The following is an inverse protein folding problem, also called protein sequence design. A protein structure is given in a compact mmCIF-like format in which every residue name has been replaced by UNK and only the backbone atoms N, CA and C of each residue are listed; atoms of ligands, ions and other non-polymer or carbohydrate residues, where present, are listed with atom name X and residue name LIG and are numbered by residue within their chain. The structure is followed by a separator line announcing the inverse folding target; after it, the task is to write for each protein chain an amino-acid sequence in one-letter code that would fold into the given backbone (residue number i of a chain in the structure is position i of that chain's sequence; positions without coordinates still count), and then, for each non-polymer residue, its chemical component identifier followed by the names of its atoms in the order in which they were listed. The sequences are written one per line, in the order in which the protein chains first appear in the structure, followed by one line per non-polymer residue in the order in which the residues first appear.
data_IF_467381332359
#
_entry.id   IF_467381332359
#
_cell.length_a   1.000
_cell.length_b   1.000
_cell.length_c   1.000
_cell.angle_alpha   90.00
_cell.angle_beta   90.00
_cell.angle_gamma   90.00
#
_symmetry.space_group_name_H-M   'P 1'
#
loop_
_entity.id
_entity.type
_entity.pdbx_description
1 polymer ?
#
# COMPACT_ATOMS: atom_id res chain seq x y z
N UNK A 1 19.13 -0.59 -35.21
CA UNK A 1 19.22 0.74 -34.09
C UNK A 1 17.97 1.90 -34.91
N UNK A 2 16.86 1.77 -34.83
CA UNK A 2 15.81 2.84 -35.19
C UNK A 2 14.12 2.08 -35.34
N UNK A 3 13.78 1.99 -34.07
CA UNK A 3 11.92 1.80 -34.07
C UNK A 3 11.61 1.97 -32.54
N UNK A 4 12.00 2.90 -32.05
CA UNK A 4 11.28 3.17 -30.81
C UNK A 4 11.03 4.85 -30.60
N UNK A 5 10.34 5.30 -32.04
CA UNK A 5 9.62 6.52 -31.52
C UNK A 5 8.45 6.40 -32.25
N UNK A 6 7.21 6.89 -31.28
CA UNK A 6 6.33 7.18 -31.90
C UNK A 6 5.40 5.81 -31.48
N UNK A 7 4.46 6.03 -30.66
CA UNK A 7 3.08 6.22 -29.73
C UNK A 7 3.17 6.30 -28.66
N UNK A 8 3.19 7.84 -28.47
CA UNK A 8 2.80 8.15 -27.08
C UNK A 8 1.04 8.05 -27.23
N UNK A 9 0.74 7.26 -26.94
CA UNK A 9 -0.79 7.08 -26.62
C UNK A 9 -1.20 7.90 -25.64
N UNK A 10 -2.09 9.30 -25.99
CA UNK A 10 -2.98 9.59 -25.00
C UNK A 10 -4.04 9.13 -24.66
N UNK A 11 -3.23 8.20 -23.10
CA UNK A 11 -4.19 8.09 -21.92
C UNK A 11 -4.63 9.07 -21.33
N UNK A 12 -5.74 9.50 -20.78
CA UNK A 12 -6.22 10.22 -19.88
C UNK A 12 -5.36 10.31 -18.30
N UNK A 13 -4.17 10.91 -18.57
CA UNK A 13 -3.37 10.67 -17.58
C UNK A 13 -3.94 12.35 -16.37
N UNK A 14 -4.63 13.03 -17.06
CA UNK A 14 -5.08 14.44 -16.25
C UNK A 14 -5.63 14.09 -15.11
N UNK A 15 -6.72 13.00 -14.27
CA UNK A 15 -7.33 13.01 -13.73
C UNK A 15 -6.67 12.80 -12.17
N UNK A 16 -5.61 11.91 -12.11
CA UNK A 16 -4.96 11.67 -10.95
C UNK A 16 -4.15 12.42 -10.37
N UNK A 17 -3.53 13.30 -10.94
CA UNK A 17 -2.25 13.84 -10.73
C UNK A 17 -3.43 15.58 -10.22
N UNK A 18 -5.10 15.34 -10.80
CA UNK A 18 -5.17 16.89 -10.28
C UNK A 18 -6.30 16.71 -9.00
N UNK A 19 -6.76 15.30 -8.89
CA UNK A 19 -6.84 14.48 -7.56
C UNK A 19 -6.01 14.56 -6.29
N UNK A 20 -5.00 14.40 -7.23
CA UNK A 20 -3.78 14.52 -5.71
C UNK A 20 -3.42 15.36 -5.64
N UNK A 21 -3.27 17.02 -5.87
CA UNK A 21 -3.42 18.22 -5.43
C UNK A 21 -4.52 18.68 -4.73
N UNK A 22 -5.35 18.35 -4.74
CA UNK A 22 -6.61 18.72 -3.81
C UNK A 22 -6.49 18.53 -1.86
N UNK A 23 -6.55 19.97 -1.39
CA UNK A 23 -6.76 19.67 -0.62
C UNK A 23 -7.59 18.66 0.65
N UNK A 24 -7.08 18.42 1.91
CA UNK A 24 -8.10 17.72 2.45
C UNK A 24 -9.74 18.46 2.63
N UNK A 25 -10.79 17.78 2.59
CA UNK A 25 -11.74 18.08 3.20
C UNK A 25 -12.13 18.02 4.58
N UNK A 26 -13.17 18.62 4.59
CA UNK A 26 -13.77 18.16 6.59
C UNK A 26 -14.16 17.21 6.38
N UNK A 27 -15.27 16.94 5.48
CA UNK A 27 -16.03 15.90 5.17
C UNK A 27 -15.42 14.52 5.35
N UNK A 28 -14.84 13.46 6.49
CA UNK A 28 -13.91 12.36 6.04
C UNK A 28 -14.63 11.59 5.17
N UNK A 29 -15.86 11.56 4.80
CA UNK A 29 -16.34 10.64 3.93
C UNK A 29 -16.12 10.72 2.28
N UNK A 30 -15.86 12.03 2.22
CA UNK A 30 -15.32 12.59 1.13
C UNK A 30 -13.63 12.71 1.08
N UNK A 31 -13.17 12.62 1.76
CA UNK A 31 -11.90 12.12 1.30
C UNK A 31 -11.56 10.51 1.54
N UNK A 32 -12.10 9.55 1.95
CA UNK A 32 -12.30 8.22 2.09
C UNK A 32 -12.59 8.27 1.22
N UNK A 33 -13.72 8.28 0.02
CA UNK A 33 -14.04 8.28 -1.17
C UNK A 33 -13.11 8.38 -2.28
N UNK A 34 -12.00 9.93 -2.06
CA UNK A 34 -10.89 9.71 -2.91
C UNK A 34 -9.80 9.23 -2.91
N UNK A 35 -9.69 8.63 -1.87
CA UNK A 35 -8.32 7.95 -0.72
C UNK A 35 -8.42 6.60 -1.84
N UNK A 36 -9.69 5.71 -1.36
CA UNK A 36 -9.80 4.90 -2.56
C UNK A 36 -10.07 4.32 -3.45
N UNK A 37 -10.69 5.43 -4.31
CA UNK A 37 -10.44 5.36 -5.72
C UNK A 37 -9.01 5.81 -6.02
N UNK A 38 -8.22 6.49 -5.62
CA UNK A 38 -6.10 6.33 -5.74
C UNK A 38 -6.04 5.39 -5.32
N UNK A 39 -6.01 4.37 -4.51
CA UNK A 39 -5.45 3.40 -4.02
C UNK A 39 -6.02 1.78 -4.44
N UNK A 40 -7.77 2.34 -5.13
CA UNK A 40 -8.07 0.77 -5.98
C UNK A 40 -7.02 0.00 -6.29
N UNK A 41 -7.14 -1.71 -6.35
CA UNK A 41 -6.56 -2.26 -6.94
C UNK A 41 -5.08 -2.24 -5.92
N UNK A 42 -4.64 -1.44 -4.83
CA UNK A 42 -4.10 -1.85 -4.03
C UNK A 42 -4.53 -2.74 -2.40
N UNK A 43 -4.46 -3.83 -2.31
CA UNK A 43 -4.78 -4.99 -1.31
C UNK A 43 -3.70 -4.69 -0.43
N UNK A 44 -2.53 -3.90 -0.27
CA UNK A 44 -2.28 -3.79 1.13
C UNK A 44 -2.44 -2.27 1.80
N UNK A 45 -3.44 -1.34 1.10
CA UNK A 45 -4.08 -0.24 1.39
C UNK A 45 -5.19 -0.58 2.90
N UNK A 46 -4.83 -0.13 4.15
CA UNK A 46 -5.91 -0.67 5.03
C UNK A 46 -6.25 0.57 5.51
N UNK A 47 -7.37 0.36 5.33
CA UNK A 47 -8.86 1.60 5.88
C UNK A 47 -9.31 1.37 6.60
N UNK A 48 -8.86 2.06 8.20
CA UNK A 48 -9.59 1.30 9.96
C UNK A 48 -10.48 2.69 10.18
N UNK A 49 -11.71 2.43 9.75
CA UNK A 49 -12.56 3.36 10.70
C UNK A 49 -12.68 3.09 11.87
N UNK A 50 -12.98 4.21 12.88
CA UNK A 50 -13.59 3.70 14.10
C UNK A 50 -13.57 5.49 14.85
N UNK A 51 -14.56 5.28 15.81
CA UNK A 51 -15.41 6.32 16.39
C UNK A 51 -14.59 6.38 17.69
N UNK A 52 -13.94 8.00 18.40
CA UNK A 52 -13.78 8.25 19.47
C UNK A 52 -15.07 9.52 20.11
N UNK A 53 -14.34 9.36 21.71
CA UNK A 53 -16.10 9.88 22.37
C UNK A 53 -17.28 9.59 22.35
N UNK A 54 -17.67 9.97 23.55
CA UNK A 54 -19.29 9.71 23.52
C UNK A 54 -20.27 10.61 23.19
N UNK A 55 -20.06 11.37 23.18
CA UNK A 55 -20.85 12.60 22.95
C UNK A 55 -20.58 14.50 22.95
N UNK A 56 -20.44 14.70 21.44
CA UNK A 56 -20.93 13.24 20.20
C UNK A 56 -20.07 12.92 19.89
N UNK A 57 -20.02 11.38 19.21
CA UNK A 57 -19.12 10.40 18.58
C UNK A 57 -18.17 11.50 17.47
N UNK A 58 -17.35 11.19 17.31
CA UNK A 58 -16.33 11.27 16.51
C UNK A 58 -15.87 10.56 15.02
N UNK A 59 -15.99 10.56 13.85
CA UNK A 59 -15.44 9.62 13.48
C UNK A 59 -13.81 10.04 12.73
N UNK A 60 -13.46 8.94 12.93
CA UNK A 60 -12.12 8.95 12.24
C UNK A 60 -11.64 7.87 11.38
N UNK A 61 -10.78 7.78 10.38
CA UNK A 61 -10.24 6.86 9.50
C UNK A 61 -9.05 6.91 10.06
N UNK A 62 -7.98 5.67 9.97
CA UNK A 62 -6.73 5.50 9.85
C UNK A 62 -5.83 4.83 8.68
N UNK A 63 -5.26 5.12 8.03
CA UNK A 63 -4.71 4.54 6.79
C UNK A 63 -3.11 4.40 6.40
N UNK A 64 -2.94 3.50 6.39
CA UNK A 64 -1.53 2.76 6.37
C UNK A 64 -1.51 2.10 4.92
N UNK A 65 0.01 1.59 4.67
CA UNK A 65 0.08 0.22 3.60
C UNK A 65 0.44 -1.13 5.01
N UNK A 66 -0.03 -2.00 4.94
CA UNK A 66 0.09 -3.29 5.56
C UNK A 66 1.58 -4.19 4.90
N UNK A 67 2.62 -4.16 5.90
CA UNK A 67 3.44 -4.55 5.66
C UNK A 67 5.35 -3.33 5.79
N UNK A 68 4.18 -2.43 5.91
CA UNK A 68 5.45 -1.02 6.27
C UNK A 68 5.56 -0.51 7.60
N UNK A 69 4.35 -0.39 7.84
CA UNK A 69 4.30 -0.27 9.33
C UNK A 69 4.32 -1.21 10.44
N UNK A 70 5.14 -0.51 11.89
CA UNK A 70 5.39 -1.54 12.59
C UNK A 70 3.87 -1.39 13.52
N UNK A 71 3.42 -2.68 13.61
CA UNK A 71 1.84 -3.53 14.20
C UNK A 71 1.62 -2.97 15.58
N UNK A 72 2.71 -3.51 16.00
CA UNK A 72 3.50 -3.09 17.68
C UNK A 72 2.55 -1.84 18.19
N UNK A 73 3.25 -1.13 16.82
CA UNK A 73 3.53 0.20 17.41
C UNK A 73 1.87 1.30 17.40
N UNK A 74 1.50 0.63 16.24
CA UNK A 74 0.38 1.21 15.74
C UNK A 74 -0.55 0.58 17.23
N UNK A 75 -1.13 -0.76 17.28
CA UNK A 75 -2.08 -0.73 18.32
C UNK A 75 -1.87 -0.79 19.78
N UNK A 76 -0.38 -0.39 20.08
CA UNK A 76 -0.53 0.04 21.37
C UNK A 76 -0.28 1.32 21.25
N UNK A 77 0.16 2.56 20.64
CA UNK A 77 0.93 3.59 20.59
C UNK A 77 -0.39 4.90 19.91
N UNK A 78 -1.52 4.50 19.47
CA UNK A 78 -2.18 4.86 18.56
C UNK A 78 -3.72 4.62 18.82
N UNK A 79 -3.93 3.46 18.34
CA UNK A 79 -5.55 2.58 18.29
C UNK A 79 -6.09 2.96 20.07
N UNK A 80 -4.78 2.12 20.70
CA UNK A 80 -5.58 1.69 22.12
C UNK A 80 -5.34 3.11 22.69
N UNK A 81 -4.94 4.27 22.16
CA UNK A 81 -5.00 5.43 23.15
C UNK A 81 -5.63 6.64 22.77
N UNK A 82 -6.14 6.29 21.45
CA UNK A 82 -7.30 6.87 21.00
C UNK A 82 -8.93 6.50 21.24
N UNK A 83 -8.76 4.93 21.78
CA UNK A 83 -9.76 4.21 22.17
C UNK A 83 -10.47 4.43 23.59
N UNK A 84 -9.35 4.31 24.58
CA UNK A 84 -8.73 3.96 26.03
C UNK A 84 -8.99 5.42 26.20
N UNK A 85 -8.53 6.69 25.84
CA UNK A 85 -7.78 7.69 27.17
C UNK A 85 -8.92 8.50 26.25
N UNK A 86 -9.13 8.64 25.18
CA UNK A 86 -10.74 9.61 24.83
C UNK A 86 -11.82 9.14 25.59
N UNK A 87 -12.11 7.73 26.01
CA UNK A 87 -13.11 7.60 26.53
C UNK A 87 -13.13 7.34 28.08
N UNK A 88 -11.75 8.14 28.86
CA UNK A 88 -11.28 8.62 30.46
C UNK A 88 -12.20 9.83 30.54
N UNK A 89 -11.71 10.84 29.20
CA UNK A 89 -12.17 12.23 29.69
C UNK A 89 -14.11 12.05 29.62
N UNK A 90 -14.45 12.76 30.86
CA UNK A 90 -15.98 12.87 31.31
C UNK A 90 -16.50 13.84 30.27
N UNK A 91 -15.44 14.76 29.54
CA UNK A 91 -16.64 15.98 29.23
C UNK A 91 -15.49 16.10 27.94
N UNK A 92 -15.17 15.30 27.41
CA UNK A 92 -14.26 15.88 25.45
C UNK A 92 -15.00 17.04 25.09
N UNK A 93 -16.71 17.72 24.95
CA UNK A 93 -16.99 18.74 24.10
C UNK A 93 -16.50 20.05 25.74
N UNK A 94 -16.21 20.37 26.79
CA UNK A 94 -15.66 21.47 27.42
C UNK A 94 -13.93 21.70 26.67
N UNK A 95 -13.01 20.33 26.66
CA UNK A 95 -11.36 20.20 25.97
C UNK A 95 -12.00 20.54 24.27
N UNK A 96 -12.68 20.15 23.95
CA UNK A 96 -13.21 20.52 22.66
C UNK A 96 -13.72 21.80 21.72
N UNK A 97 -14.12 22.43 22.39
CA UNK A 97 -15.14 23.33 22.09
C UNK A 97 -14.08 24.67 22.68
N UNK A 98 -12.71 24.79 23.26
CA UNK A 98 -12.21 25.53 23.32
C UNK A 98 -10.51 25.82 22.56
N UNK A 99 -10.57 24.60 22.04
CA UNK A 99 -9.35 23.90 20.87
C UNK A 99 -9.54 23.52 19.61
N UNK A 100 -8.58 23.13 18.91
CA UNK A 100 -8.30 22.75 17.52
C UNK A 100 -8.42 21.42 18.65
N UNK A 101 -9.37 20.43 17.65
CA UNK A 101 -9.63 19.17 17.86
C UNK A 101 -8.68 18.07 17.87
N UNK A 102 -8.11 18.51 16.59
CA UNK A 102 -6.75 18.10 15.98
C UNK A 102 -5.16 18.15 17.11
N UNK A 103 -5.15 19.48 17.59
CA UNK A 103 -4.10 20.02 18.96
C UNK A 103 -4.31 18.87 19.92
N UNK A 104 -5.74 18.80 20.48
CA UNK A 104 -6.18 17.98 21.44
C UNK A 104 -5.93 16.29 21.49
N UNK A 105 -5.80 15.85 19.98
CA UNK A 105 -5.55 14.66 19.75
C UNK A 105 -3.86 14.49 19.69
N UNK A 106 -3.23 15.22 19.25
CA UNK A 106 -1.87 15.80 19.15
C UNK A 106 -1.51 15.72 20.05
N UNK A 107 -1.42 16.35 21.15
CA UNK A 107 -1.13 16.49 22.43
C UNK A 107 -1.42 15.43 23.60
N UNK A 108 -2.45 15.07 23.88
CA UNK A 108 -2.95 14.36 24.35
C UNK A 108 -3.25 12.56 24.41
N UNK A 109 -3.12 12.43 23.34
CA UNK A 109 -3.42 10.84 22.83
C UNK A 109 -2.40 10.00 22.12
N UNK A 110 -1.92 10.57 21.64
CA UNK A 110 -0.86 10.04 20.21
C UNK A 110 0.53 10.32 20.88
N UNK A 111 1.21 8.53 21.75
CA UNK A 111 2.46 8.62 22.26
C UNK A 111 3.44 8.18 21.19
N UNK A 112 3.41 9.04 19.76
CA UNK A 112 4.37 8.77 18.87
C UNK A 112 5.62 10.14 18.96
N UNK A 113 6.35 9.47 19.03
CA UNK A 113 7.72 10.69 18.53
C UNK A 113 7.59 11.63 17.46
N UNK A 114 7.29 10.86 16.29
CA UNK A 114 7.22 11.75 14.97
C UNK A 114 5.62 12.06 14.68
N UNK A 115 5.13 13.27 15.03
CA UNK A 115 4.14 13.62 14.95
C UNK A 115 3.98 14.86 13.74
N UNK A 116 3.02 14.47 12.90
CA UNK A 116 3.09 16.07 11.75
C UNK A 116 1.90 16.26 11.16
N UNK A 117 1.48 17.53 10.85
CA UNK A 117 0.09 17.92 10.26
C UNK A 117 0.62 17.74 8.76
N UNK A 118 -0.98 17.16 7.95
CA UNK A 118 -0.87 17.81 6.88
C UNK A 118 -2.34 18.01 6.15
N UNK A 119 -2.28 18.29 5.26
CA UNK A 119 -3.72 19.13 4.29
C UNK A 119 -3.87 18.76 2.92
N UNK A 120 -2.93 18.13 3.02
CA UNK A 120 -3.36 17.64 1.05
C UNK A 120 -3.28 16.40 0.88
N UNK A 121 -4.19 15.57 0.08
CA UNK A 121 -4.00 14.39 -0.37
C UNK A 121 -2.75 13.92 -0.64
N UNK A 122 -2.16 14.33 -1.38
CA UNK A 122 -0.54 14.08 -1.94
C UNK A 122 -0.03 13.58 -0.73
N UNK A 123 -0.28 14.56 0.36
CA UNK A 123 1.06 14.10 1.18
C UNK A 123 0.45 13.08 2.22
N UNK A 124 -0.66 12.60 2.45
CA UNK A 124 -1.43 11.28 2.93
C UNK A 124 -0.72 10.36 2.11
N UNK A 125 -0.64 10.36 0.73
CA UNK A 125 -0.46 9.40 -0.19
C UNK A 125 1.05 8.87 -0.14
N UNK A 126 1.89 10.25 0.16
CA UNK A 126 3.81 10.30 0.21
C UNK A 126 3.78 9.69 1.47
N UNK A 127 3.21 9.88 2.66
CA UNK A 127 3.11 9.61 3.82
C UNK A 127 3.20 7.75 4.08
N UNK A 128 1.86 7.75 3.60
CA UNK A 128 1.56 6.50 3.81
C UNK A 128 2.82 5.48 2.37
N UNK A 129 2.75 5.90 2.15
CA UNK A 129 3.65 4.76 0.68
C UNK A 129 5.60 4.84 1.22
N UNK A 130 5.76 5.92 2.57
CA UNK A 130 6.76 5.85 3.19
C UNK A 130 7.05 4.98 4.51
N UNK A 131 5.60 4.41 4.76
CA UNK A 131 5.18 3.38 5.95
C UNK A 131 4.64 4.27 7.47
N UNK A 132 4.62 5.26 7.16
CA UNK A 132 3.74 6.60 8.14
C UNK A 132 2.52 5.68 7.95
N UNK A 133 1.66 5.92 8.98
CA UNK A 133 0.06 5.72 9.33
C UNK A 133 -0.21 7.43 9.36
N UNK A 134 -1.33 7.83 8.94
CA UNK A 134 -2.14 8.81 8.50
C UNK A 134 -3.49 8.72 9.30
N UNK A 135 -3.58 9.39 10.42
CA UNK A 135 -5.00 9.77 10.56
C UNK A 135 -6.30 10.58 10.64
N UNK A 136 -6.76 10.69 9.35
CA UNK A 136 -8.14 11.44 9.70
C UNK A 136 -9.22 11.80 10.56
N UNK A 137 -9.72 13.10 11.01
CA UNK A 137 -10.98 12.96 11.80
C UNK A 137 -11.79 14.22 11.28
N UNK A 138 -13.20 13.62 11.50
CA UNK A 138 -14.42 14.16 11.10
C UNK A 138 -13.92 15.67 11.42
N UNK A 139 -14.37 16.71 10.56
CA UNK A 139 -14.57 18.09 10.74
C UNK A 139 -13.27 18.70 10.77
N UNK A 140 -12.21 18.21 10.15
CA UNK A 140 -10.98 18.58 10.46
C UNK A 140 -10.39 18.67 8.76
N UNK A 141 -9.89 19.77 8.16
CA UNK A 141 -9.02 19.73 7.47
C UNK A 141 -8.03 19.34 6.87
N UNK A 142 -7.44 18.97 8.02
CA UNK A 142 -5.76 18.67 8.32
C UNK A 142 -6.01 17.18 8.74
N UNK A 143 -4.82 16.11 8.58
CA UNK A 143 -4.85 14.87 9.10
C UNK A 143 -3.22 14.82 10.01
N UNK A 144 -3.45 14.34 10.89
CA UNK A 144 -2.41 13.75 11.26
C UNK A 144 -1.51 12.68 10.58
N UNK A 145 0.12 12.52 10.73
CA UNK A 145 0.98 11.70 10.52
C UNK A 145 1.67 11.38 11.42
N UNK A 146 1.78 9.94 12.14
CA UNK A 146 2.13 9.14 12.70
C UNK A 146 3.30 8.44 12.28
N UNK A 147 4.60 8.66 12.55
CA UNK A 147 6.00 7.98 12.48
C UNK A 147 5.99 6.75 13.07
N UNK A 148 5.43 5.75 12.14
CA UNK A 148 5.33 4.02 12.48
C UNK A 148 5.75 3.38 11.69
N UNK A 149 6.89 3.63 10.91
CA UNK A 149 7.54 2.88 9.69
C UNK A 149 8.46 1.73 10.64
N UNK A 150 8.65 0.49 10.69
CA UNK A 150 9.08 -0.21 10.76
C UNK A 150 8.15 -2.01 10.25
N UNK A 151 9.26 -2.53 9.56
CA UNK A 151 8.76 -3.59 9.06
C UNK A 151 9.91 -5.31 9.75
N UNK A 152 9.45 -6.13 9.56
CA UNK A 152 9.96 -6.92 10.31
C UNK A 152 11.79 -7.53 9.28
N UNK A 153 12.79 -6.60 9.54
CA UNK A 153 13.97 -6.75 8.82
C UNK A 153 15.07 -8.57 9.50
N UNK A 154 13.98 -9.15 10.02
CA UNK A 154 15.24 -9.86 11.06
C UNK A 154 15.37 -11.27 9.43
N UNK A 155 14.28 -11.48 8.73
CA UNK A 155 14.32 -12.49 7.74
C UNK A 155 14.29 -12.22 6.43
N UNK A 156 15.00 -11.17 6.50
CA UNK A 156 15.64 -10.77 4.59
C UNK A 156 17.20 -11.43 4.32
N UNK A 157 16.91 -12.63 3.94
CA UNK A 157 18.02 -12.95 3.25
C UNK A 157 18.94 -12.61 2.17
N UNK A 158 19.51 -12.85 1.79
CA UNK A 158 20.68 -12.66 0.47
C UNK A 158 20.09 -14.12 -0.44
N UNK A 159 19.87 -13.48 -1.65
CA UNK A 159 19.42 -14.62 -2.48
C UNK A 159 21.03 -15.44 -3.07
N UNK A 160 20.18 -16.62 -2.74
CA UNK A 160 20.79 -17.76 -2.80
C UNK A 160 21.58 -17.94 -4.24
N UNK A 161 20.38 -17.73 -5.45
CA UNK A 161 21.32 -17.94 -6.86
C UNK A 161 21.29 -16.91 -7.35
N UNK A 162 21.18 -15.49 -6.77
CA UNK A 162 20.98 -14.13 -7.66
C UNK A 162 22.34 -13.75 -7.18
N UNK A 163 23.47 -13.91 -6.86
CA UNK A 163 24.70 -12.94 -6.29
C UNK A 163 25.32 -11.98 -6.27
N UNK A 164 25.04 -11.16 -6.45
CA UNK A 164 25.70 -9.59 -6.40
C UNK A 164 26.89 -9.32 -5.88
N UNK A 165 27.91 -8.87 -7.07
CA UNK A 165 29.14 -8.27 -6.33
C UNK A 165 28.93 -6.83 -5.30
N UNK A 166 27.62 -6.27 -6.56
CA UNK A 166 27.90 -4.69 -5.93
C UNK A 166 26.29 -4.46 -6.25
N UNK A 167 25.59 -3.81 -4.85
CA UNK A 167 24.07 -3.98 -5.03
C UNK A 167 23.67 -3.89 -3.81
N UNK A 168 22.06 -4.25 -3.73
CA UNK A 168 21.29 -4.55 -2.60
C UNK A 168 21.29 -6.05 -2.35
N UNK A 169 21.49 -6.61 -1.50
CA UNK A 169 21.65 -7.39 -1.05
C UNK A 169 20.29 -8.56 -0.54
N UNK A 170 19.16 -7.84 -0.35
CA UNK A 170 17.78 -8.12 -0.44
C UNK A 170 17.68 -9.23 -1.02
N UNK A 171 16.82 -10.21 -0.57
CA UNK A 171 15.87 -11.26 -1.70
C UNK A 171 14.73 -11.09 -1.27
N UNK A 172 14.21 -12.05 -2.02
CA UNK A 172 12.62 -12.33 -1.31
C UNK A 172 12.53 -13.65 -0.82
N UNK A 173 11.67 -13.64 0.38
CA UNK A 173 11.68 -14.79 0.99
C UNK A 173 9.88 -15.69 1.37
N UNK A 174 9.90 -16.50 1.82
CA UNK A 174 8.61 -17.00 1.40
C UNK A 174 7.18 -16.22 2.15
N UNK A 175 7.92 -15.34 3.03
CA UNK A 175 6.03 -14.66 3.39
C UNK A 175 6.12 -13.38 2.05
N UNK A 176 4.62 -13.75 1.87
CA UNK A 176 4.12 -12.73 0.66
C UNK A 176 4.12 -11.68 1.01
N UNK A 177 4.16 -11.14 1.80
CA UNK A 177 3.84 -9.46 2.23
C UNK A 177 4.70 -8.93 2.95
N UNK A 178 5.77 -9.70 3.28
CA UNK A 178 7.34 -8.81 3.34
C UNK A 178 7.73 -8.62 2.02
N UNK A 179 7.66 -9.30 1.31
CA UNK A 179 7.85 -9.36 -0.14
C UNK A 179 7.40 -8.23 -0.95
N UNK A 180 5.91 -7.84 -0.89
CA UNK A 180 5.23 -6.48 -1.19
C UNK A 180 5.82 -5.72 -0.85
N UNK A 181 6.45 -5.39 0.58
CA UNK A 181 6.63 -4.85 0.93
C UNK A 181 8.11 -4.50 0.85
N UNK A 182 9.03 -5.31 0.40
CA UNK A 182 10.16 -5.00 -0.04
C UNK A 182 10.02 -4.45 -1.31
N UNK A 183 9.39 -4.53 -2.36
CA UNK A 183 8.34 -3.55 -3.73
C UNK A 183 8.14 -2.23 -3.12
N UNK A 184 7.05 -2.15 -2.97
CA UNK A 184 6.52 -0.78 -2.22
C UNK A 184 7.76 0.61 -1.42
N UNK A 185 8.37 0.24 -0.54
CA UNK A 185 9.96 0.27 -0.06
C UNK A 185 10.31 0.85 -1.79
N UNK A 186 10.53 0.70 -2.67
CA UNK A 186 11.20 1.30 -3.88
C UNK A 186 10.53 1.91 -4.13
N UNK A 187 8.53 1.66 -5.14
CA UNK A 187 7.85 1.97 -5.67
C UNK A 187 6.98 2.98 -4.66
N UNK A 188 7.07 4.29 -4.30
CA UNK A 188 6.53 5.12 -3.26
C UNK A 188 5.56 5.90 -3.89
N UNK A 189 4.64 5.48 -4.72
CA UNK A 189 3.56 5.63 -5.47
C UNK A 189 2.26 5.20 -5.68
N UNK A 190 1.29 5.59 -6.08
CA UNK A 190 -0.22 5.26 -5.21
C UNK A 190 -0.63 4.26 -6.88
N UNK A 191 -0.05 4.80 -7.84
CA UNK A 191 0.07 4.08 -9.17
C UNK A 191 0.63 2.94 -9.15
N UNK A 192 1.34 2.36 -8.10
CA UNK A 192 2.01 0.74 -8.11
C UNK A 192 0.59 -0.07 -7.40
N UNK A 193 0.04 -0.76 -8.31
CA UNK A 193 -0.90 -1.40 -7.71
C UNK A 193 -0.34 -3.00 -7.29
N UNK A 194 -1.54 -3.67 -6.38
CA UNK A 194 -0.87 -5.27 -6.05
C UNK A 194 -2.42 -5.87 -5.77
N UNK A 195 -2.63 -6.30 -6.34
CA UNK A 195 -3.81 -7.10 -7.10
C UNK A 195 -3.80 -8.87 -6.22
N UNK A 196 -4.21 -9.35 -4.88
CA UNK A 196 -3.93 -10.52 -3.93
C UNK A 196 -4.87 -11.50 -5.12
N UNK A 197 -5.16 -12.39 -4.84
CA UNK A 197 -5.61 -14.04 -5.56
C UNK A 197 -5.21 -15.04 -4.52
N UNK A 198 -6.36 -15.78 -4.71
CA UNK A 198 -5.58 -17.47 -4.27
C UNK A 198 -5.65 -18.35 -5.06
N UNK A 199 -4.70 -19.34 -5.42
CA UNK A 199 -4.50 -20.44 -6.23
C UNK A 199 -4.58 -21.64 -5.77
N UNK A 200 -4.93 -22.49 -5.81
CA UNK A 200 -4.71 -24.21 -5.79
C UNK A 200 -6.33 -24.31 -4.55
N UNK A 201 -6.59 -25.30 -5.20
CA UNK A 201 -8.19 -25.61 -4.26
C UNK A 201 -7.81 -26.57 -2.77
N UNK A 202 -6.79 -26.55 -3.05
CA UNK A 202 -6.01 -27.66 -1.80
C UNK A 202 -4.72 -26.44 -1.21
N UNK A 203 -4.34 -26.23 -1.48
CA UNK A 203 -2.68 -25.18 -1.04
C UNK A 203 -3.78 -24.43 -0.28
N UNK A 204 -4.81 -24.04 -1.73
CA UNK A 204 -4.58 -22.01 -1.14
C UNK A 204 -3.58 -21.02 -0.64
N UNK A 205 -2.44 -21.40 -2.45
CA UNK A 205 -1.56 -19.91 -2.27
C UNK A 205 -2.10 -18.78 -2.58
N UNK A 206 -1.33 -18.06 -1.37
CA UNK A 206 -1.41 -16.70 -1.88
C UNK A 206 -0.72 -16.51 -2.75
N UNK A 207 -0.76 -14.90 -3.92
CA UNK A 207 -0.56 -14.99 -5.49
C UNK A 207 -1.14 -13.71 -5.12
N UNK A 208 0.00 -12.39 -6.05
CA UNK A 208 -0.50 -11.19 -6.10
C UNK A 208 0.36 -10.59 -7.43
N UNK A 209 -0.35 -10.33 -8.21
CA UNK A 209 -0.15 -9.42 -9.48
C UNK A 209 0.10 -7.93 -9.02
N UNK A 210 1.32 -7.66 -9.32
CA UNK A 210 2.21 -6.61 -9.22
C UNK A 210 2.06 -5.35 -10.71
N UNK A 211 1.79 -4.37 -10.75
CA UNK A 211 1.99 -3.21 -11.75
C UNK A 211 2.08 -2.06 -11.84
N UNK A 212 2.45 -0.87 -12.68
CA UNK A 212 2.13 0.56 -12.01
C UNK A 212 1.31 0.76 -13.13
N UNK A 213 0.29 1.17 -12.52
CA UNK A 213 -1.18 1.97 -13.55
C UNK A 213 -0.65 2.32 -14.85
N UNK A 214 0.36 3.16 -14.66
CA UNK A 214 0.14 4.58 -16.06
C UNK A 214 1.34 3.66 -17.03
N UNK A 215 2.07 2.54 -16.72
CA UNK A 215 3.32 1.86 -17.04
C UNK A 215 2.70 0.69 -17.66
N UNK A 216 2.19 -0.01 -17.38
CA UNK A 216 1.54 -1.43 -17.39
C UNK A 216 0.28 -1.02 -18.19
N UNK A 217 0.89 -1.55 -19.95
CA UNK A 217 -0.64 -1.66 -20.59
C UNK A 217 -1.94 -2.16 -20.16
N UNK A 218 -3.34 -1.96 -20.21
CA UNK A 218 -4.31 -2.44 -19.18
C UNK A 218 -4.74 -3.82 -20.30
N UNK A 219 -4.46 -3.85 -21.31
CA UNK A 219 -4.61 -5.20 -22.07
C UNK A 219 -3.70 -6.05 -21.61
N UNK A 220 -2.12 -5.88 -21.61
CA UNK A 220 -1.39 -6.91 -20.74
C UNK A 220 -2.08 -7.12 -19.18
N UNK A 221 -2.43 -6.45 -18.70
CA UNK A 221 -2.86 -6.37 -17.08
C UNK A 221 -3.84 -7.22 -17.03
N UNK A 222 -5.05 -7.12 -17.77
CA UNK A 222 -6.04 -7.80 -18.02
C UNK A 222 -6.19 -9.22 -18.39
N UNK A 223 -5.44 -9.72 -19.63
CA UNK A 223 -4.82 -11.27 -19.61
C UNK A 223 -4.32 -11.66 -18.98
N UNK A 224 -3.12 -11.03 -18.10
CA UNK A 224 -2.44 -12.03 -16.88
C UNK A 224 -3.50 -12.53 -15.94
N UNK A 225 -4.47 -11.30 -15.71
CA UNK A 225 -5.56 -11.54 -14.54
C UNK A 225 -6.39 -12.29 -14.77
N UNK A 226 -6.72 -12.47 -16.22
CA UNK A 226 -7.40 -13.78 -16.45
C UNK A 226 -6.80 -14.83 -16.78
N UNK A 227 -5.86 -15.08 -17.19
CA UNK A 227 -5.13 -16.42 -16.59
C UNK A 227 -4.88 -16.69 -15.77
N UNK A 228 -4.44 -15.87 -14.92
CA UNK A 228 -4.48 -16.35 -13.27
C UNK A 228 -5.44 -17.10 -12.98
N UNK A 229 -6.93 -16.17 -12.57
CA UNK A 229 -8.20 -16.67 -12.37
C UNK A 229 -8.72 -17.80 -13.28
N UNK A 230 -8.23 -18.31 -14.40
CA UNK A 230 -8.52 -19.74 -15.39
C UNK A 230 -8.10 -20.37 -14.73
N UNK A 231 -7.04 -20.33 -13.65
CA UNK A 231 -6.04 -21.56 -13.26
C UNK A 231 -6.90 -22.75 -12.44
N UNK A 232 -7.15 -23.80 -12.56
CA UNK A 232 -7.58 -24.45 -11.95
C UNK A 232 -7.22 -26.20 -11.72
N UNK A 233 -6.67 -25.59 -10.63
CA UNK A 233 -5.60 -27.06 -10.07
C UNK A 233 -5.69 -27.09 -8.65
N UNK A 234 -5.19 -28.09 -7.98
CA UNK A 234 -4.99 -28.46 -6.57
C UNK A 234 -4.19 -27.97 -6.16
N UNK A 235 -3.28 -28.18 -6.18
CA UNK A 235 -1.79 -27.11 -5.33
C UNK A 235 -0.68 -26.47 -6.40
N UNK A 236 -0.63 -25.52 -5.83
CA UNK A 236 0.39 -24.36 -6.08
C UNK A 236 1.90 -24.50 -5.09
N UNK A 237 3.03 -25.40 -5.75
CA UNK A 237 4.16 -25.66 -4.34
C UNK A 237 5.12 -24.77 -4.77
N UNK A 238 5.27 -23.92 -6.04
CA UNK A 238 6.10 -23.05 -6.07
C UNK A 238 6.04 -22.21 -7.52
N UNK A 239 6.82 -20.69 -7.39
CA UNK A 239 5.83 -20.17 -8.79
C UNK A 239 6.77 -20.49 -10.35
N UNK A 240 7.20 -21.70 -10.43
CA UNK A 240 6.97 -22.70 -11.99
C UNK A 240 5.89 -22.99 -12.44
N UNK A 241 5.08 -23.24 -11.23
CA UNK A 241 3.39 -23.98 -11.54
C UNK A 241 2.79 -22.57 -12.33
N UNK A 242 2.52 -21.42 -11.73
CA UNK A 242 2.40 -20.57 -11.91
C UNK A 242 2.89 -19.86 -13.51
N UNK A 243 4.24 -20.01 -14.20
CA UNK A 243 4.52 -18.95 -14.93
C UNK A 243 4.28 -20.23 -15.44
N UNK A 244 4.49 -21.92 -15.85
CA UNK A 244 4.00 -22.51 -16.78
C UNK A 244 2.58 -22.37 -17.28
N UNK A 245 1.58 -21.87 -16.73
CA UNK A 245 0.02 -21.96 -16.24
C UNK A 245 -0.27 -20.94 -17.20
N UNK A 246 0.25 -19.55 -16.86
CA UNK A 246 0.06 -18.55 -17.41
C UNK A 246 0.78 -18.08 -19.23
N UNK A 247 1.78 -19.19 -19.28
CA UNK A 247 1.99 -19.25 -20.45
C UNK A 247 1.49 -19.34 -22.03
N UNK A 248 1.82 -18.52 -23.07
CA UNK A 248 0.81 -18.96 -24.20
C UNK A 248 1.30 -19.60 -24.90
N UNK A 249 2.65 -20.21 -24.94
CA UNK A 249 3.25 -21.22 -26.01
C UNK A 249 4.43 -21.76 -25.04
N UNK A 250 3.97 -22.95 -24.72
CA UNK A 250 4.22 -24.18 -23.77
C UNK A 250 6.24 -24.64 -24.23
N UNK A 251 6.14 -24.71 -25.29
CA UNK A 251 7.31 -25.09 -26.35
C UNK A 251 8.00 -24.13 -27.22
N UNK A 252 8.01 -22.97 -26.83
CA UNK A 252 9.02 -22.25 -26.84
C UNK A 252 10.59 -21.99 -26.25
N UNK A 253 11.42 -21.83 -27.23
CA UNK A 253 13.31 -21.88 -26.81
C UNK A 253 12.90 -20.45 -26.10
N UNK A 254 12.24 -19.13 -26.34
CA UNK A 254 12.29 -18.07 -25.81
C UNK A 254 11.55 -18.20 -24.61
N UNK A 255 11.98 -17.82 -23.11
CA UNK A 255 11.39 -17.53 -21.95
C UNK A 255 10.87 -16.33 -22.17
N UNK A 256 8.99 -16.51 -21.93
CA UNK A 256 8.29 -15.37 -22.18
C UNK A 256 8.05 -14.75 -20.75
N UNK A 257 8.29 -15.46 -20.04
CA UNK A 257 8.94 -14.99 -18.01
C UNK A 257 10.13 -14.77 -17.94
N UNK A 258 10.52 -13.97 -17.43
CA UNK A 258 11.32 -13.68 -16.32
C UNK A 258 11.30 -13.77 -14.80
N UNK A 259 12.53 -14.58 -14.47
CA UNK A 259 12.09 -14.84 -12.90
C UNK A 259 13.21 -14.06 -12.05
N UNK A 260 13.74 -13.81 -10.90
CA UNK A 260 14.06 -13.48 -10.00
C UNK A 260 13.57 -13.22 -8.50
N UNK A 261 14.71 -13.84 -7.54
CA UNK A 261 14.44 -13.47 -6.39
C UNK A 261 15.04 -12.15 -5.93
N UNK A 262 15.26 -11.20 -6.83
CA UNK A 262 15.67 -9.71 -6.08
C UNK A 262 14.67 -8.94 -6.53
N UNK A 263 14.30 -8.22 -5.07
CA UNK A 263 13.11 -7.60 -4.78
C UNK A 263 13.19 -5.76 -5.84
N UNK A 264 14.64 -5.38 -6.35
CA UNK A 264 15.24 -4.47 -7.07
C UNK A 264 14.91 -4.79 -8.27
N UNK A 265 15.56 -6.30 -8.92
CA UNK A 265 15.42 -6.36 -10.42
C UNK A 265 13.96 -6.20 -10.74
N UNK A 266 12.99 -6.95 -9.66
CA UNK A 266 11.40 -6.88 -9.97
C UNK A 266 11.04 -5.51 -9.90
N UNK A 267 11.09 -4.44 -9.11
CA UNK A 267 11.14 -3.18 -9.02
C UNK A 267 11.79 -2.20 -10.29
N UNK A 268 12.64 -3.04 -10.92
CA UNK A 268 13.12 -2.24 -12.37
C UNK A 268 12.47 -2.56 -13.38
N UNK A 269 11.63 -3.74 -13.32
CA UNK A 269 11.11 -4.14 -14.71
C UNK A 269 9.71 -3.60 -14.51
N UNK A 270 9.02 -3.22 -13.39
CA UNK A 270 7.99 -2.12 -13.20
C UNK A 270 7.76 -1.03 -13.58
N UNK A 271 9.79 -0.45 -13.84
CA UNK A 271 9.50 1.07 -14.21
C UNK A 271 9.73 0.94 -15.60
N UNK A 272 11.18 -0.09 -15.62
CA UNK A 272 11.45 -0.09 -17.19
C UNK A 272 11.09 -1.40 -18.04
N UNK A 273 9.99 -1.60 -18.49
CA UNK A 273 9.46 -2.61 -19.13
C UNK A 273 10.15 -2.87 -20.48
#
# INVERSE_FOLDING_TARGET
MRYLQNKKNNLPANNTEEIISHPLETDIEANQAKLEALLEHCSDAVFREFVIGKQPPIRCLLLYFDGLVQRKMLDDNIIKSLLLDVQMTDNPKSEFEQGDLLTAVEQNIINVAELKRIATLQEVIRHISSGDTVLLIDGCSQALVAGTRGWESRSINTPENELVIYGPKEGFIENLRSNTALIRRRLKSSNFKIESMVIGKITQTDVVLCYIDNIAPPQLVDEVRKRLQMIDIDAVLDSNYIQELIMEHKSTIFSQAEQTEKPDRAAAHLVFP
#
